data_IF_361721943239
#
_entry.id   IF_361721943239
#
_cell.length_a   1.000
_cell.length_b   1.000
_cell.length_c   1.000
_cell.angle_alpha   90.00
_cell.angle_beta   90.00
_cell.angle_gamma   90.00
#
_symmetry.space_group_name_H-M   'P 1'
#
loop_
_entity.id
_entity.type
_entity.pdbx_description
1 polymer ?
#
# COMPACT_ATOMS: atom_id res chain seq x y z
N UNK A 1 -11.05 -17.38 19.85
CA UNK A 1 -10.04 -18.19 19.29
C UNK A 1 -9.58 -18.15 17.48
N UNK A 2 -10.92 -18.42 16.99
CA UNK A 2 -10.52 -18.37 15.09
C UNK A 2 -10.25 -16.55 14.99
N UNK A 3 -11.15 -15.83 14.93
CA UNK A 3 -9.97 -13.98 15.10
C UNK A 3 -8.72 -14.32 15.60
N UNK A 4 -8.26 -14.54 16.30
CA UNK A 4 -6.39 -14.63 17.13
C UNK A 4 -5.67 -15.23 16.12
N UNK A 5 -6.51 -16.45 15.81
CA UNK A 5 -5.79 -17.26 14.63
C UNK A 5 -5.19 -16.62 13.25
N UNK A 6 -6.68 -15.89 12.98
CA UNK A 6 -6.90 -15.45 11.32
C UNK A 6 -5.48 -13.81 11.77
N UNK A 7 -5.63 -13.51 12.80
CA UNK A 7 -4.68 -12.29 13.18
C UNK A 7 -3.36 -12.71 13.18
N UNK A 8 -2.73 -13.41 13.61
CA UNK A 8 -1.59 -14.19 13.70
C UNK A 8 -1.70 -14.44 12.73
N UNK A 9 -1.84 -15.17 11.47
CA UNK A 9 -1.18 -15.11 10.06
C UNK A 9 -1.52 -14.30 9.12
N UNK A 10 -1.79 -13.49 9.79
CA UNK A 10 -1.43 -12.01 8.88
C UNK A 10 -0.45 -11.34 8.78
N UNK A 11 -0.54 -11.49 10.59
CA UNK A 11 1.01 -10.85 10.93
C UNK A 11 2.17 -11.53 10.83
N UNK A 12 2.37 -13.30 10.44
CA UNK A 12 3.53 -13.81 9.92
C UNK A 12 3.42 -13.61 7.98
N UNK A 13 2.04 -13.45 7.36
CA UNK A 13 2.53 -12.94 6.26
C UNK A 13 3.55 -11.67 5.88
N UNK A 14 2.74 -10.54 6.61
CA UNK A 14 3.00 -9.08 6.52
C UNK A 14 4.43 -8.94 7.25
N UNK A 15 4.85 -9.59 7.75
CA UNK A 15 6.18 -9.47 8.34
C UNK A 15 6.83 -10.60 7.48
N UNK A 16 6.85 -11.68 6.67
CA UNK A 16 7.70 -12.53 5.94
C UNK A 16 7.68 -11.45 4.53
N UNK A 17 6.74 -10.81 4.24
CA UNK A 17 6.52 -10.06 3.00
C UNK A 17 7.85 -8.76 3.31
N UNK A 18 7.56 -8.13 4.44
CA UNK A 18 8.45 -7.27 5.35
C UNK A 18 10.19 -7.42 5.39
N UNK A 19 10.24 -8.77 5.59
CA UNK A 19 11.49 -9.51 6.02
C UNK A 19 12.09 -9.24 4.55
N UNK A 20 11.54 -10.34 3.60
CA UNK A 20 12.01 -10.15 1.84
C UNK A 20 12.27 -8.99 1.40
N UNK A 21 10.98 -8.19 1.33
CA UNK A 21 11.77 -7.00 0.80
C UNK A 21 12.09 -6.29 1.41
N UNK A 22 12.93 -6.21 2.58
CA UNK A 22 14.07 -5.95 3.01
C UNK A 22 15.49 -6.44 2.28
N UNK A 23 15.26 -7.51 2.59
CA UNK A 23 16.30 -8.30 1.83
C UNK A 23 17.26 -7.63 0.69
N UNK A 24 15.64 -7.77 -0.24
CA UNK A 24 15.73 -7.77 -1.62
C UNK A 24 16.33 -6.31 -1.86
N UNK A 25 15.81 -5.56 -1.11
CA UNK A 25 16.23 -3.36 -0.92
C UNK A 25 18.00 -3.58 -0.76
N UNK A 26 18.04 -4.02 0.10
CA UNK A 26 19.65 -4.10 0.90
C UNK A 26 20.28 -4.47 -0.58
N UNK A 27 19.66 -5.76 -1.27
CA UNK A 27 21.14 -6.45 -1.90
C UNK A 27 20.56 -5.26 -3.05
N UNK A 28 19.85 -4.94 -3.71
CA UNK A 28 19.66 -4.19 -4.87
C UNK A 28 20.75 -2.70 -4.34
N UNK A 29 20.51 -2.29 -3.17
CA UNK A 29 21.27 -0.84 -2.99
C UNK A 29 22.69 -1.67 -2.56
N UNK A 30 23.28 -2.35 -2.66
CA UNK A 30 24.38 -3.01 -2.46
C UNK A 30 24.97 -3.24 -3.63
N UNK A 31 24.63 -3.78 -4.95
CA UNK A 31 24.62 -4.32 -6.35
C UNK A 31 24.87 -2.96 -7.10
N UNK A 32 23.93 -2.43 -6.73
CA UNK A 32 24.10 -0.55 -7.75
C UNK A 32 25.43 0.20 -6.69
N UNK A 33 25.28 -0.09 -5.22
CA UNK A 33 26.67 1.05 -4.96
C UNK A 33 28.04 0.32 -5.85
N UNK A 34 27.92 -0.70 -5.82
CA UNK A 34 29.12 -2.21 -6.38
C UNK A 34 29.04 -1.22 -7.66
N UNK A 35 28.67 -1.25 -8.55
CA UNK A 35 28.57 -0.89 -9.95
C UNK A 35 28.80 0.53 -10.30
N UNK A 36 28.81 1.17 -9.25
CA UNK A 36 28.96 2.71 -9.64
C UNK A 36 30.38 2.87 -9.26
N UNK A 37 31.51 2.50 -8.94
CA UNK A 37 32.75 2.62 -8.00
C UNK A 37 31.96 4.02 -6.82
N UNK A 38 31.03 3.96 -6.36
CA UNK A 38 31.08 4.29 -5.15
C UNK A 38 31.56 4.16 -3.99
N UNK A 39 33.20 3.19 -3.96
CA UNK A 39 33.53 2.34 -3.13
C UNK A 39 33.88 3.81 -1.48
N UNK A 40 33.01 4.60 -1.45
CA UNK A 40 33.12 5.81 -0.39
C UNK A 40 31.83 5.94 0.34
N UNK A 41 30.43 5.25 -0.33
CA UNK A 41 29.66 5.94 0.04
C UNK A 41 28.84 4.60 0.43
N UNK A 42 27.86 4.70 1.74
CA UNK A 42 27.49 3.57 2.73
C UNK A 42 26.12 3.14 1.02
N UNK A 43 26.16 2.01 1.19
CA UNK A 43 24.97 1.18 0.12
C UNK A 43 23.86 1.34 1.16
N UNK A 44 22.67 2.99 0.48
CA UNK A 44 21.36 3.27 1.41
C UNK A 44 20.47 2.78 0.59
N UNK A 45 19.84 1.51 1.30
CA UNK A 45 18.60 1.22 0.71
C UNK A 45 17.57 1.95 0.83
N UNK A 46 16.91 1.77 -0.19
CA UNK A 46 15.18 2.47 -0.08
C UNK A 46 14.64 2.69 1.25
N UNK A 47 13.84 3.47 1.56
CA UNK A 47 13.53 3.52 2.97
C UNK A 47 12.29 2.42 3.40
N UNK A 48 11.54 1.93 2.55
CA UNK A 48 10.97 0.92 3.17
C UNK A 48 11.86 -0.75 3.58
N UNK A 49 13.23 -0.73 3.64
CA UNK A 49 13.98 -1.95 3.75
C UNK A 49 14.20 -1.62 5.40
N UNK A 50 14.09 -0.20 5.67
CA UNK A 50 14.53 0.02 7.16
C UNK A 50 13.10 0.10 8.25
N UNK A 51 12.02 -0.33 7.67
CA UNK A 51 10.81 -0.73 8.53
C UNK A 51 10.64 -1.47 9.59
N UNK A 52 10.30 -1.34 10.83
CA UNK A 52 10.18 -2.05 12.29
C UNK A 52 11.81 -2.80 12.66
N UNK A 53 12.73 -1.50 12.35
CA UNK A 53 14.17 -1.98 12.97
C UNK A 53 14.13 -0.68 14.39
N UNK A 54 14.76 -0.87 15.10
CA UNK A 54 14.25 -0.48 16.10
C UNK A 54 15.00 1.07 16.63
N UNK A 55 14.33 2.04 17.25
CA UNK A 55 14.68 3.62 17.05
C UNK A 55 16.05 3.86 18.15
N UNK A 56 15.15 2.82 19.30
CA UNK A 56 15.69 2.74 21.00
C UNK A 56 15.23 1.96 21.65
N UNK A 57 14.61 1.82 22.55
CA UNK A 57 14.05 0.78 23.63
C UNK A 57 12.54 0.66 23.31
N UNK A 58 12.60 -0.50 22.65
CA UNK A 58 11.27 -1.19 22.25
C UNK A 58 10.52 -1.71 23.22
N UNK A 59 9.25 -1.46 23.29
CA UNK A 59 8.09 -1.85 24.10
C UNK A 59 7.12 -2.60 23.27
N UNK A 60 6.76 -3.64 24.42
CA UNK A 60 5.62 -4.80 23.81
C UNK A 60 4.17 -3.42 24.38
N UNK A 61 3.12 -3.38 23.68
CA UNK A 61 2.30 -2.46 24.06
C UNK A 61 0.95 -3.18 23.83
N UNK A 62 0.22 -2.87 24.45
CA UNK A 62 -1.69 -3.20 24.68
C UNK A 62 -2.21 -1.79 24.56
N UNK A 63 -3.13 -2.14 23.09
CA UNK A 63 -3.87 -0.96 22.53
C UNK A 63 -5.28 -1.52 21.99
N UNK A 64 -6.56 -1.80 22.55
CA UNK A 64 -7.92 -2.16 22.77
C UNK A 64 -7.84 -3.54 22.18
N UNK A 65 -6.69 -4.00 23.49
CA UNK A 65 -6.45 -5.60 23.47
C UNK A 65 -5.47 -6.49 22.20
N UNK A 66 -5.05 -5.32 21.61
CA UNK A 66 -4.11 -6.03 20.40
C UNK A 66 -2.72 -5.61 21.03
N UNK A 67 -1.51 -6.29 20.73
CA UNK A 67 -0.52 -6.62 20.95
C UNK A 67 0.44 -5.45 19.72
N UNK A 68 1.64 -4.22 20.13
CA UNK A 68 1.95 -3.86 18.90
C UNK A 68 3.26 -3.29 19.59
N UNK A 69 4.02 -3.49 18.78
CA UNK A 69 6.17 -3.27 19.16
C UNK A 69 5.81 -1.74 19.04
N UNK A 70 6.45 -0.83 19.65
CA UNK A 70 6.74 0.29 19.34
C UNK A 70 7.85 0.68 19.96
N UNK A 71 8.70 2.07 19.33
CA UNK A 71 10.08 2.04 19.15
C UNK A 71 10.45 1.93 18.00
N UNK A 72 9.90 1.50 17.08
CA UNK A 72 10.68 1.30 15.77
C UNK A 72 10.71 2.33 15.07
N UNK A 73 11.29 2.26 13.85
CA UNK A 73 11.45 2.89 12.44
C UNK A 73 9.89 2.64 11.58
N UNK A 74 9.03 3.38 11.36
CA UNK A 74 8.79 3.37 10.45
C UNK A 74 8.88 3.93 8.64
N UNK A 75 8.57 3.28 8.02
CA UNK A 75 9.38 4.56 6.61
C UNK A 75 8.34 5.32 5.58
N UNK A 76 6.76 4.92 6.05
CA UNK A 76 5.58 5.67 5.70
C UNK A 76 5.58 5.51 4.08
N UNK A 77 5.94 4.40 4.00
CA UNK A 77 5.83 4.17 2.21
C UNK A 77 4.17 3.64 2.20
N UNK A 78 3.34 4.24 1.06
CA UNK A 78 1.59 4.04 1.36
C UNK A 78 1.89 2.94 -0.18
N UNK A 79 3.10 2.46 -0.93
CA UNK A 79 3.13 1.35 -1.84
C UNK A 79 3.94 0.19 -1.69
N UNK A 80 5.10 0.59 -0.72
CA UNK A 80 6.02 -0.44 -1.33
C UNK A 80 6.19 -1.35 0.53
N UNK A 81 5.52 -0.69 1.78
CA UNK A 81 5.85 -1.36 2.94
C UNK A 81 4.64 -2.16 3.61
N UNK A 82 4.48 -3.94 3.30
CA UNK A 82 3.65 -4.68 4.07
C UNK A 82 3.44 -3.88 5.50
N UNK A 83 4.06 -3.25 6.41
CA UNK A 83 3.37 -2.96 7.80
C UNK A 83 2.82 -1.16 7.90
N UNK A 84 3.49 -0.13 6.55
CA UNK A 84 2.79 1.06 6.57
C UNK A 84 1.78 0.92 5.92
N UNK A 85 1.61 0.21 4.46
CA UNK A 85 0.81 0.68 3.67
C UNK A 85 -0.87 -0.11 4.16
N UNK A 86 -1.04 -0.43 5.10
CA UNK A 86 -2.28 -1.33 5.51
C UNK A 86 -2.73 -0.11 6.29
N UNK A 87 -1.60 0.59 7.43
CA UNK A 87 -2.24 1.51 7.85
C UNK A 87 -2.56 2.61 7.42
N UNK A 88 -1.40 3.49 6.54
CA UNK A 88 -2.37 4.48 5.77
C UNK A 88 -3.25 4.40 4.82
N UNK A 89 -3.43 3.39 4.16
CA UNK A 89 -4.40 3.02 3.36
C UNK A 89 -5.87 3.17 3.98
N UNK A 90 -5.84 2.37 5.46
CA UNK A 90 -6.95 2.12 6.18
C UNK A 90 -7.72 3.39 6.53
N UNK A 91 -6.51 4.82 6.84
CA UNK A 91 -6.96 5.86 7.57
C UNK A 91 -7.71 6.59 6.16
N UNK A 92 -6.93 6.98 4.51
CA UNK A 92 -7.53 7.30 3.30
C UNK A 92 -8.91 6.56 3.09
N UNK A 93 -8.88 5.75 3.09
CA UNK A 93 -10.15 4.74 2.87
C UNK A 93 -11.11 5.49 4.01
N UNK A 94 -10.96 5.30 5.40
CA UNK A 94 -11.89 5.84 6.30
C UNK A 94 -12.27 7.34 5.76
N UNK A 95 -11.01 8.57 5.37
CA UNK A 95 -11.57 10.18 4.66
C UNK A 95 -12.10 9.57 3.49
N UNK A 96 -12.21 9.16 2.37
CA UNK A 96 -13.03 8.84 1.72
C UNK A 96 -14.42 8.22 2.07
N UNK A 97 -14.94 7.18 2.45
CA UNK A 97 -15.86 6.79 3.18
C UNK A 97 -16.67 8.25 3.71
N UNK A 98 -16.24 9.03 4.75
CA UNK A 98 -16.67 10.01 5.28
C UNK A 98 -17.45 11.29 4.01
N UNK A 99 -16.29 11.29 3.59
CA UNK A 99 -16.36 12.46 2.23
C UNK A 99 -17.99 11.86 1.11
N UNK A 100 -18.07 10.60 0.71
CA UNK A 100 -18.79 9.49 0.50
C UNK A 100 -20.30 10.03 1.03
N UNK A 101 -20.12 9.08 1.88
CA UNK A 101 -21.43 9.19 3.05
C UNK A 101 -22.08 11.05 3.28
N UNK A 102 -21.22 10.88 3.34
CA UNK A 102 -22.02 12.94 3.42
C UNK A 102 -22.17 13.74 2.21
N UNK A 103 -21.81 12.92 1.20
CA UNK A 103 -22.43 13.65 -0.19
C UNK A 103 -23.57 12.91 -0.77
N UNK A 104 -23.55 11.56 -0.36
CA UNK A 104 -24.93 10.96 -0.27
C UNK A 104 -26.40 10.95 0.41
N UNK A 105 -25.74 11.36 1.79
CA UNK A 105 -26.41 11.99 2.75
C UNK A 105 -27.35 13.02 2.60
N UNK A 106 -26.51 14.00 1.74
CA UNK A 106 -27.44 15.01 1.22
C UNK A 106 -27.78 15.60 -0.49
N UNK A 107 -28.29 13.68 -0.79
CA UNK A 107 -29.44 13.37 -1.59
C UNK A 107 -28.69 13.30 -3.10
N UNK A 108 -26.95 13.60 -2.93
CA UNK A 108 -25.99 13.64 -4.23
C UNK A 108 -25.49 12.28 -4.60
N UNK A 109 -24.83 12.14 -5.66
CA UNK A 109 -24.68 10.94 -6.55
C UNK A 109 -23.25 10.85 -6.36
N UNK A 110 -22.75 9.19 -6.41
CA UNK A 110 -21.11 9.04 -7.22
C UNK A 110 -21.33 7.93 -8.33
N UNK A 111 -19.93 8.21 -8.99
CA UNK A 111 -20.04 7.51 -9.73
C UNK A 111 -18.36 7.08 -10.01
N UNK A 112 -18.11 5.50 -9.93
CA UNK A 112 -16.97 4.96 -10.25
C UNK A 112 -16.65 5.08 -11.62
N UNK A 113 -15.26 5.77 -11.67
CA UNK A 113 -14.70 5.82 -13.09
C UNK A 113 -13.50 4.41 -13.03
N UNK A 114 -13.14 3.75 -14.20
CA UNK A 114 -11.98 2.87 -14.53
C UNK A 114 -11.10 3.29 -15.69
N UNK A 115 -10.41 3.90 -15.89
CA UNK A 115 -9.57 4.34 -17.11
C UNK A 115 -8.29 3.65 -17.06
N UNK A 116 -8.29 3.34 -18.02
CA UNK A 116 -7.30 2.32 -18.51
C UNK A 116 -6.69 2.45 -19.96
N UNK A 117 -5.16 2.53 -19.95
CA UNK A 117 -4.54 2.68 -21.09
C UNK A 117 -4.33 1.09 -22.23
N UNK A 118 -4.18 1.22 -23.30
CA UNK A 118 -3.24 0.19 -24.03
C UNK A 118 -1.74 -0.17 -23.50
N UNK A 119 -1.14 -0.89 -23.45
CA UNK A 119 0.56 -1.25 -23.00
C UNK A 119 0.70 -2.48 -23.71
N UNK A 120 2.06 -2.88 -23.96
CA UNK A 120 3.10 -3.70 -24.46
C UNK A 120 3.27 -4.37 -22.94
N UNK A 121 3.61 -5.79 -23.23
CA UNK A 121 4.58 -6.81 -21.93
C UNK A 121 5.68 -6.29 -21.89
N UNK A 122 6.30 -5.85 -22.68
CA UNK A 122 7.64 -5.06 -21.90
C UNK A 122 7.76 -3.67 -21.62
N UNK A 123 6.55 -3.12 -21.48
CA UNK A 123 6.62 -1.41 -21.17
C UNK A 123 7.22 -1.35 -19.72
N UNK A 124 7.85 -0.78 -19.39
CA UNK A 124 8.23 -0.26 -17.94
C UNK A 124 7.25 0.29 -17.06
N UNK A 125 7.01 -0.26 -15.69
CA UNK A 125 6.47 0.28 -14.56
C UNK A 125 6.24 1.62 -14.75
N UNK A 126 7.52 2.39 -14.49
CA UNK A 126 8.03 4.00 -14.02
C UNK A 126 6.95 4.63 -15.80
N UNK A 127 7.17 4.39 -16.78
CA UNK A 127 6.72 4.87 -18.06
C UNK A 127 4.83 5.20 -18.32
N UNK A 128 4.47 3.64 -17.83
CA UNK A 128 3.19 3.50 -17.60
C UNK A 128 2.47 4.09 -16.44
N UNK A 129 3.37 4.62 -15.46
CA UNK A 129 2.89 5.33 -14.36
C UNK A 129 2.55 6.74 -14.86
N UNK A 130 4.22 7.40 -15.28
CA UNK A 130 4.57 8.51 -16.10
C UNK A 130 2.80 8.97 -17.32
N UNK A 131 3.26 8.37 -17.77
CA UNK A 131 2.17 8.52 -18.80
C UNK A 131 0.59 8.03 -18.91
N UNK A 132 -0.09 7.40 -17.34
CA UNK A 132 -1.45 7.50 -16.83
C UNK A 132 -1.57 8.46 -15.92
N UNK A 133 -0.63 9.34 -15.23
CA UNK A 133 -0.25 10.53 -14.88
C UNK A 133 -0.55 11.84 -15.23
N UNK A 134 0.23 11.59 -16.50
CA UNK A 134 0.14 13.15 -17.18
C UNK A 134 -1.31 13.08 -18.02
N UNK A 135 -1.71 11.98 -18.64
CA UNK A 135 -3.24 11.99 -19.39
C UNK A 135 -4.02 12.24 -18.42
N UNK A 136 -3.94 12.09 -16.84
CA UNK A 136 -5.15 12.23 -16.24
C UNK A 136 -5.19 13.82 -15.86
N UNK A 137 -4.02 14.64 -15.80
CA UNK A 137 -3.13 15.63 -15.53
C UNK A 137 -3.94 16.67 -17.34
N UNK A 138 -3.90 16.01 -18.28
CA UNK A 138 -4.11 16.74 -19.36
C UNK A 138 -5.90 16.79 -19.51
N UNK A 139 -6.65 15.35 -19.53
CA UNK A 139 -7.75 15.15 -19.39
C UNK A 139 -8.69 16.32 -18.09
N UNK A 140 -8.22 16.23 -17.19
CA UNK A 140 -8.40 16.82 -16.39
C UNK A 140 -8.07 18.37 -16.04
N UNK A 141 -7.59 19.01 -16.85
CA UNK A 141 -6.65 20.20 -17.22
C UNK A 141 -7.83 20.89 -18.06
N UNK A 142 -8.38 20.19 -19.28
CA UNK A 142 -9.45 20.55 -20.61
C UNK A 142 -10.56 21.40 -20.17
N UNK A 143 -10.26 22.31 -21.21
CA UNK A 143 -12.05 22.92 -20.88
C UNK A 143 -13.46 21.69 -21.30
N UNK A 144 -12.88 20.49 -22.33
CA UNK A 144 -14.01 20.01 -22.05
C UNK A 144 -14.61 19.33 -20.64
N UNK A 145 -13.23 19.22 -20.10
CA UNK A 145 -13.44 18.90 -19.03
C UNK A 145 -14.35 19.46 -18.35
N UNK A 146 -13.77 20.66 -18.24
CA UNK A 146 -14.50 21.85 -17.64
C UNK A 146 -15.54 22.17 -17.44
N UNK A 147 -16.46 21.75 -19.22
CA UNK A 147 -17.63 21.99 -19.42
C UNK A 147 -18.61 20.93 -19.32
N UNK A 148 -18.38 19.55 -19.16
CA UNK A 148 -18.76 18.47 -18.68
C UNK A 148 -19.25 18.34 -17.36
N UNK A 149 -18.06 18.67 -16.50
CA UNK A 149 -18.18 18.17 -15.26
C UNK A 149 -19.65 19.48 -14.64
N UNK A 150 -19.17 20.83 -15.11
CA UNK A 150 -20.41 21.24 -14.96
C UNK A 150 -22.02 21.24 -15.55
N UNK A 151 -21.69 20.66 -16.94
CA UNK A 151 -22.83 20.11 -17.47
C UNK A 151 -23.69 18.81 -16.75
N UNK A 152 -22.89 18.10 -16.48
CA UNK A 152 -23.58 17.10 -15.28
C UNK A 152 -23.20 17.31 -13.81
N UNK A 153 -22.95 18.25 -13.51
CA UNK A 153 -23.09 18.53 -11.32
C UNK A 153 -21.86 18.24 -11.30
N UNK A 154 -20.69 17.29 -11.52
CA UNK A 154 -19.52 16.71 -11.20
C UNK A 154 -18.53 18.28 -10.46
N UNK A 155 -18.64 17.78 -9.31
CA UNK A 155 -18.09 19.08 -8.11
C UNK A 155 -16.63 18.72 -7.66
N UNK A 156 -16.78 17.02 -7.19
CA UNK A 156 -15.40 16.79 -6.70
C UNK A 156 -14.92 15.34 -7.31
N UNK A 157 -13.37 15.34 -7.42
CA UNK A 157 -13.30 13.70 -7.26
C UNK A 157 -12.33 12.96 -6.52
N UNK A 158 -12.08 11.72 -5.97
CA UNK A 158 -10.94 10.81 -5.52
C UNK A 158 -10.33 10.51 -6.84
N UNK A 159 -8.68 9.89 -6.55
CA UNK A 159 -8.44 9.10 -7.62
C UNK A 159 -7.36 8.31 -6.78
N UNK A 160 -7.44 6.86 -7.20
CA UNK A 160 -5.94 6.11 -6.92
C UNK A 160 -5.39 5.18 -8.13
N UNK A 161 -4.54 4.68 -8.18
CA UNK A 161 -3.81 4.01 -9.42
C UNK A 161 -3.69 2.65 -8.86
N UNK A 162 -3.94 2.00 -9.47
CA UNK A 162 -4.24 0.51 -9.67
C UNK A 162 -3.55 -0.10 -10.33
N UNK A 163 -2.15 -0.81 -9.70
CA UNK A 163 -0.74 -1.51 -9.82
C UNK A 163 -1.02 -2.55 -9.81
N UNK A 164 -0.87 -3.81 -11.31
CA UNK A 164 -1.11 -5.33 -10.81
C UNK A 164 0.15 -5.83 -12.11
N UNK A 165 0.22 -6.51 -12.13
CA UNK A 165 1.52 -7.58 -12.92
C UNK A 165 0.51 -8.88 -13.19
N UNK A 166 0.90 -9.35 -14.87
CA UNK A 166 0.73 -10.50 -15.38
C UNK A 166 1.54 -10.99 -15.95
N UNK A 167 1.94 -12.54 -16.04
CA UNK A 167 2.57 -13.61 -17.01
C UNK A 167 2.99 -13.03 -18.25
N UNK A 168 1.30 -12.59 -18.31
CA UNK A 168 0.86 -12.67 -19.99
C UNK A 168 0.66 -11.12 -20.36
N UNK A 169 0.80 -10.54 -19.49
CA UNK A 169 0.59 -9.04 -20.54
C UNK A 169 1.50 -7.84 -19.59
N UNK A 170 2.31 -8.14 -18.42
CA UNK A 170 3.59 -7.28 -17.77
C UNK A 170 2.74 -6.50 -17.08
N UNK A 171 3.02 -5.18 -16.73
CA UNK A 171 2.45 -4.03 -16.00
C UNK A 171 1.23 -3.32 -16.38
N UNK A 172 0.02 -3.47 -15.68
CA UNK A 172 -0.76 -2.55 -15.29
C UNK A 172 -1.61 -1.63 -14.67
N UNK A 173 -1.18 -0.46 -15.11
CA UNK A 173 -1.89 1.04 -14.15
C UNK A 173 -3.05 1.11 -14.57
N UNK A 174 -4.11 1.20 -14.19
CA UNK A 174 -5.22 1.85 -14.21
C UNK A 174 -5.75 3.04 -12.80
N UNK A 175 -6.63 4.09 -13.78
CA UNK A 175 -6.43 5.35 -12.75
C UNK A 175 -8.27 4.86 -12.37
N UNK A 176 -8.33 4.92 -10.85
CA UNK A 176 -9.69 4.50 -10.56
C UNK A 176 -10.14 5.79 -9.95
N UNK A 177 -10.98 6.51 -10.03
CA UNK A 177 -11.52 7.87 -9.88
C UNK A 177 -13.02 7.37 -8.89
N UNK A 178 -13.46 8.29 -8.05
CA UNK A 178 -14.87 8.53 -7.74
C UNK A 178 -15.11 9.97 -8.06
N UNK A 179 -15.77 9.93 -8.60
CA UNK A 179 -16.61 11.54 -9.25
C UNK A 179 -17.77 11.58 -8.20
N UNK A 180 -18.04 13.13 -7.69
CA UNK A 180 -19.06 13.52 -6.66
C UNK A 180 -20.03 14.67 -7.57
N UNK A 181 -21.17 13.86 -7.75
CA UNK A 181 -22.10 14.61 -8.69
C UNK A 181 -23.09 15.12 -7.63
N UNK A 182 -24.02 16.39 -8.06
CA UNK A 182 -24.74 17.36 -7.65
C UNK A 182 -26.38 16.05 -7.47
N UNK A 183 -26.29 15.14 -8.99
CA UNK A 183 -27.51 14.88 -9.08
C UNK A 183 -27.21 12.94 -9.94
N UNK A 184 -27.64 12.49 -9.99
CA UNK A 184 -27.35 11.12 -10.82
C UNK A 184 -27.19 11.50 -12.38
N UNK A 185 -25.83 10.98 -12.65
CA UNK A 185 -25.47 11.36 -13.98
C UNK A 185 -25.91 10.61 -14.99
N UNK A 186 -26.22 10.82 -16.32
CA UNK A 186 -26.16 10.25 -17.49
C UNK A 186 -24.99 9.42 -17.56
N UNK A 187 -24.58 7.99 -16.95
CA UNK A 187 -23.39 6.87 -16.89
C UNK A 187 -23.15 6.62 -18.89
N UNK A 188 -24.09 6.59 -19.77
CA UNK A 188 -23.43 6.75 -20.76
C UNK A 188 -23.13 7.86 -21.73
N UNK A 189 -23.51 9.01 -21.58
CA UNK A 189 -23.31 10.28 -21.88
C UNK A 189 -21.50 10.33 -21.11
N UNK A 190 -21.55 10.23 -20.25
CA UNK A 190 -20.27 10.48 -19.29
C UNK A 190 -18.99 9.34 -19.55
N UNK A 191 -19.69 8.35 -20.12
CA UNK A 191 -18.23 7.29 -20.67
C UNK A 191 -18.08 7.77 -21.60
N UNK A 192 -19.11 8.12 -22.65
CA UNK A 192 -18.46 8.30 -24.24
C UNK A 192 -17.50 9.79 -23.68
N UNK A 193 -18.15 10.44 -23.50
CA UNK A 193 -16.78 11.95 -23.24
C UNK A 193 -15.81 11.54 -22.72
N UNK A 194 -15.60 10.46 -21.80
CA UNK A 194 -14.55 10.00 -21.04
C UNK A 194 -13.69 9.72 -21.62
N UNK A 195 -14.08 8.58 -22.96
CA UNK A 195 -13.46 7.92 -23.10
C UNK A 195 -12.81 8.41 -24.87
N UNK A 196 -13.69 9.44 -25.39
CA UNK A 196 -13.15 10.35 -26.03
C UNK A 196 -11.72 11.25 -25.33
N UNK A 197 -12.42 11.39 -24.28
CA UNK A 197 -10.89 12.62 -23.69
C UNK A 197 -10.63 11.67 -23.57
N UNK A 198 -9.92 11.05 -23.14
CA UNK A 198 -9.00 9.87 -22.33
C UNK A 198 -8.20 9.66 -23.82
N UNK A 199 -8.92 8.86 -24.37
CA UNK A 199 -8.26 8.27 -25.89
C UNK A 199 -7.27 9.73 -26.15
N UNK A 200 -7.87 10.98 -26.55
CA UNK A 200 -7.08 11.84 -27.08
C UNK A 200 -5.64 12.33 -25.79
N UNK A 201 -6.25 12.44 -25.01
CA UNK A 201 -4.92 12.47 -23.69
C UNK A 201 -3.76 11.18 -24.16
N UNK A 202 -4.30 10.25 -24.47
CA UNK A 202 -3.25 8.90 -24.43
C UNK A 202 -2.85 9.45 -25.83
N UNK A 203 -3.22 9.59 -27.00
CA UNK A 203 -2.72 10.33 -28.35
C UNK A 203 -1.49 11.22 -28.22
N UNK A 204 -2.16 12.51 -27.55
CA UNK A 204 -1.04 13.54 -26.89
C UNK A 204 0.35 13.53 -26.80
N UNK A 205 -0.04 12.11 -26.33
CA UNK A 205 1.10 11.37 -25.59
C UNK A 205 2.12 10.38 -25.89
N UNK A 206 1.51 10.20 -27.25
CA UNK A 206 2.11 9.54 -28.18
C UNK A 206 1.58 7.73 -27.95
N UNK A 207 0.88 7.50 -26.87
CA UNK A 207 -0.26 6.66 -26.70
C UNK A 207 -1.07 5.87 -27.66
N UNK A 208 -1.61 4.71 -27.59
CA UNK A 208 -2.75 4.64 -28.74
C UNK A 208 -4.18 4.51 -27.86
N UNK A 209 -4.81 4.86 -28.63
CA UNK A 209 -6.56 4.93 -27.78
C UNK A 209 -6.93 3.59 -27.31
N UNK A 210 -7.42 2.97 -26.10
CA UNK A 210 -7.79 2.48 -25.30
C UNK A 210 -9.34 1.98 -26.21
N UNK A 211 -9.41 0.46 -25.78
CA UNK A 211 -10.45 -0.17 -26.32
C UNK A 211 -12.07 0.60 -25.89
N UNK A 212 -12.88 1.14 -26.77
CA UNK A 212 -14.31 1.78 -26.67
C UNK A 212 -15.17 0.76 -25.60
N UNK A 213 -14.65 -0.43 -25.49
CA UNK A 213 -15.71 -1.79 -25.02
C UNK A 213 -14.93 -1.45 -23.50
N UNK A 214 -13.74 -1.71 -23.31
CA UNK A 214 -13.23 -1.71 -22.13
C UNK A 214 -12.24 -0.81 -21.34
N UNK A 215 -12.33 0.21 -22.46
CA UNK A 215 -10.83 1.57 -21.88
C UNK A 215 -10.97 2.16 -20.96
N UNK A 216 -12.60 2.87 -20.85
CA UNK A 216 -13.12 3.73 -19.68
C UNK A 216 -14.63 2.92 -19.65
N UNK A 217 -14.81 2.14 -18.23
CA UNK A 217 -16.23 2.06 -17.19
C UNK A 217 -16.67 3.54 -16.48
N UNK A 218 -17.68 3.09 -16.50
CA UNK A 218 -18.03 4.25 -15.46
C UNK A 218 -19.32 3.51 -15.16
N UNK A 219 -19.29 3.48 -13.64
CA UNK A 219 -20.88 3.01 -13.19
C UNK A 219 -21.15 3.95 -11.55
N UNK A 220 -22.37 3.59 -11.59
CA UNK A 220 -23.78 4.69 -10.83
C UNK A 220 -23.05 3.84 -9.62
N UNK A 221 -22.56 4.22 -8.45
CA UNK A 221 -22.97 3.99 -6.80
C UNK A 221 -24.13 3.82 -6.63
N UNK A 222 -24.58 2.91 -6.75
CA UNK A 222 -26.41 2.31 -5.92
C UNK A 222 -26.46 2.64 -4.92
N UNK A 223 -27.48 3.38 -4.43
CA UNK A 223 -26.96 3.23 -2.94
C UNK A 223 -28.82 3.41 -2.24
N UNK A 224 -29.45 1.62 -2.52
CA UNK A 224 -30.72 1.46 -1.99
C UNK A 224 -30.45 0.92 -0.69
N UNK A 225 -31.35 0.96 -0.07
CA UNK A 225 -30.80 -0.39 1.23
C UNK A 225 -30.71 -1.41 1.13
N UNK A 226 -31.19 -2.04 -0.01
CA UNK A 226 -30.99 -3.45 -0.49
C UNK A 226 -29.66 -3.52 -1.36
N UNK A 227 -29.46 -3.10 -2.15
CA UNK A 227 -28.32 -2.75 -2.77
C UNK A 227 -27.16 -2.48 -2.49
N UNK A 228 -27.56 -1.50 -1.32
CA UNK A 228 -26.36 -0.91 -0.38
C UNK A 228 -26.35 -2.42 0.19
N UNK A 229 -26.88 -3.46 0.33
CA UNK A 229 -26.84 -4.46 0.99
C UNK A 229 -26.07 -5.23 0.12
N UNK A 230 -25.91 -5.01 -1.00
CA UNK A 230 -24.83 -5.80 -1.96
C UNK A 230 -23.54 -5.50 -2.04
N UNK A 231 -23.29 -4.60 -1.73
CA UNK A 231 -21.97 -3.77 -1.67
C UNK A 231 -21.43 -3.43 -0.39
N UNK A 232 -22.17 -3.91 0.49
CA UNK A 232 -22.08 -3.34 1.85
C UNK A 232 -22.13 -5.00 2.77
N UNK A 233 -22.93 -5.58 2.13
CA UNK A 233 -22.51 -7.43 2.95
C UNK A 233 -21.55 -8.19 2.77
N UNK A 234 -20.47 -7.08 1.76
CA UNK A 234 -19.16 -7.45 2.14
C UNK A 234 -18.33 -6.23 2.98
N UNK A 235 -18.26 -7.21 4.17
CA UNK A 235 -17.95 -5.39 5.49
C UNK A 235 -17.36 -4.32 4.90
N UNK A 236 -18.05 -2.88 5.65
CA UNK A 236 -18.20 -1.60 5.70
C UNK A 236 -16.36 -0.91 4.88
N UNK A 237 -15.67 -1.97 4.80
CA UNK A 237 -14.35 -1.30 4.43
C UNK A 237 -14.72 -0.97 2.69
N UNK A 238 -15.54 -1.17 2.08
CA UNK A 238 -15.75 -1.22 0.87
C UNK A 238 -15.40 -0.43 -0.59
N UNK A 239 -16.01 0.78 -0.17
CA UNK A 239 -15.99 1.98 -1.20
C UNK A 239 -14.41 2.70 -1.07
N UNK A 240 -14.15 2.93 -0.17
CA UNK A 240 -12.26 2.95 0.77
C UNK A 240 -11.85 1.81 -0.04
N UNK A 241 -12.02 0.78 0.21
CA UNK A 241 -11.21 -0.46 -0.03
C UNK A 241 -11.11 -0.45 -1.48
N UNK A 242 -11.83 -0.08 -2.79
CA UNK A 242 -11.31 -0.51 -3.95
C UNK A 242 -10.61 0.27 -4.28
N UNK A 243 -10.71 1.41 -4.21
CA UNK A 243 -9.76 2.46 -4.74
C UNK A 243 -8.77 3.02 -3.81
N UNK A 244 -8.50 2.43 -2.77
CA UNK A 244 -7.40 1.89 -1.12
C UNK A 244 -6.71 0.86 -1.13
N UNK A 245 -7.29 -0.25 -1.92
CA UNK A 245 -6.75 -2.13 -1.37
C UNK A 245 -6.20 -2.45 -2.69
N UNK A 246 -4.97 -2.15 -3.27
CA UNK A 246 -4.52 -3.06 -4.44
C UNK A 246 -4.09 -4.11 -3.85
N UNK A 247 -4.09 -4.36 -2.26
CA UNK A 247 -3.42 -5.60 -1.78
C UNK A 247 -4.00 -6.99 -1.26
N UNK A 248 -5.04 -6.62 -1.51
CA UNK A 248 -6.49 -7.79 -1.58
C UNK A 248 -7.17 -8.41 -2.55
N UNK A 249 -7.03 -7.52 -3.65
CA UNK A 249 -7.43 -8.47 -4.71
C UNK A 249 -7.01 -9.88 -4.99
N UNK A 250 -7.47 -10.89 -4.66
CA UNK A 250 -7.17 -12.33 -5.60
C UNK A 250 -8.31 -12.07 -7.34
N UNK A 251 -7.03 -11.77 -8.34
CA UNK A 251 -7.73 -11.56 -9.86
C UNK A 251 -8.63 -12.84 -9.62
N UNK A 252 -9.88 -12.10 -10.25
CA UNK A 252 -10.62 -13.18 -10.74
C UNK A 252 -9.77 -13.27 -11.85
N UNK A 253 -9.18 -14.65 -11.95
CA UNK A 253 -8.31 -15.13 -13.10
C UNK A 253 -6.61 -15.70 -12.61
N UNK A 254 -6.50 -16.35 -12.70
CA UNK A 254 -5.30 -16.90 -11.90
C UNK A 254 -4.10 -16.14 -12.71
N UNK A 255 -3.96 -15.02 -13.31
CA UNK A 255 -2.85 -14.48 -13.65
C UNK A 255 -2.29 -13.14 -13.44
N UNK A 256 -3.03 -12.29 -12.76
CA UNK A 256 -2.98 -11.24 -12.36
C UNK A 256 -2.68 -11.17 -10.68
N UNK A 257 -1.33 -10.71 -10.59
CA UNK A 257 -1.03 -10.35 -9.47
C UNK A 257 -0.75 -8.83 -8.60
N UNK A 258 -1.16 -8.36 -7.54
CA UNK A 258 -1.10 -7.68 -6.97
C UNK A 258 0.65 -7.59 -6.33
N UNK A 259 0.88 -6.74 -6.29
CA UNK A 259 2.94 -6.03 -6.25
C UNK A 259 3.16 -7.15 -4.83
N UNK A 260 2.34 -6.81 -3.92
CA UNK A 260 2.90 -7.46 -2.57
C UNK A 260 2.82 -8.68 -2.72
N UNK A 261 1.93 -9.51 -3.82
CA UNK A 261 2.28 -11.10 -4.27
C UNK A 261 3.36 -11.59 -4.47
N UNK A 262 4.40 -10.66 -4.92
CA UNK A 262 5.59 -10.94 -5.61
C UNK A 262 6.79 -10.82 -4.35
N UNK A 263 6.39 -10.97 -3.42
CA UNK A 263 6.95 -11.17 -2.16
C UNK A 263 6.42 -12.99 -1.37
N UNK A 264 5.38 -12.95 -1.95
CA UNK A 264 5.04 -14.54 -1.58
C UNK A 264 5.31 -16.04 -2.32
N UNK A 265 5.77 -16.89 -0.75
CA UNK A 265 6.16 -17.97 -1.99
C UNK A 265 5.83 -18.97 -2.58
N UNK A 266 4.48 -18.70 -2.61
CA UNK A 266 3.77 -19.73 -3.83
C UNK A 266 4.03 -18.98 -5.38
N UNK A 267 4.29 -17.04 -5.43
CA UNK A 267 3.79 -16.44 -6.78
C UNK A 267 5.95 -16.80 -6.86
N UNK A 268 6.68 -16.68 -5.82
CA UNK A 268 8.10 -16.78 -5.76
C UNK A 268 8.42 -18.21 -6.88
N UNK A 269 7.73 -19.29 -6.15
CA UNK A 269 8.38 -20.82 -7.01
C UNK A 269 7.62 -20.58 -7.96
N UNK A 270 6.30 -20.01 -8.53
CA UNK A 270 5.87 -20.19 -10.28
C UNK A 270 6.51 -19.07 -10.61
N UNK A 271 7.09 -17.70 -10.20
CA UNK A 271 8.07 -17.11 -11.16
C UNK A 271 9.54 -17.29 -11.27
N UNK A 272 10.41 -18.08 -10.71
CA UNK A 272 11.43 -17.79 -10.17
C UNK A 272 11.71 -16.71 -9.20
N UNK A 273 12.96 -16.50 -8.18
CA UNK A 273 13.11 -15.71 -7.30
C UNK A 273 13.88 -14.71 -7.86
N UNK A 274 14.53 -14.63 -8.93
CA UNK A 274 15.29 -13.84 -9.67
C UNK A 274 14.04 -12.74 -10.00
N UNK A 275 13.25 -13.03 -11.16
CA UNK A 275 11.92 -12.46 -12.01
C UNK A 275 10.80 -11.83 -11.31
N UNK A 276 10.51 -12.74 -9.43
CA UNK A 276 9.67 -11.93 -9.00
C UNK A 276 11.07 -10.94 -7.95
N UNK A 277 11.75 -11.46 -7.92
CA UNK A 277 13.08 -9.80 -6.78
C UNK A 277 12.73 -8.50 -8.13
N UNK A 278 13.21 -8.97 -9.35
CA UNK A 278 13.73 -7.77 -10.74
C UNK A 278 11.87 -7.04 -10.74
N UNK A 279 10.58 -7.84 -10.28
CA UNK A 279 9.51 -7.17 -10.48
C UNK A 279 9.35 -6.22 -9.29
N UNK A 280 9.37 -6.78 -8.02
CA UNK A 280 9.51 -6.55 -6.69
C UNK A 280 10.17 -4.75 -6.79
N UNK A 281 11.32 -4.92 -7.20
CA UNK A 281 12.51 -4.04 -7.20
C UNK A 281 12.00 -2.69 -8.41
N UNK A 282 11.33 -3.03 -9.66
CA UNK A 282 10.70 -2.32 -10.36
C UNK A 282 9.36 -1.65 -9.79
N UNK A 283 8.58 -2.40 -8.71
CA UNK A 283 7.45 -1.77 -8.20
C UNK A 283 8.04 -0.39 -7.00
N UNK A 284 9.00 -0.75 -6.27
CA UNK A 284 9.25 0.15 -5.33
C UNK A 284 9.95 1.38 -6.20
N UNK A 285 11.13 1.40 -6.63
CA UNK A 285 11.69 2.55 -7.88
C UNK A 285 10.54 3.39 -8.47
N UNK A 286 9.23 2.61 -9.16
CA UNK A 286 8.51 3.10 -10.31
C UNK A 286 7.36 3.67 -9.22
N UNK A 287 7.22 3.56 -7.84
CA UNK A 287 6.30 4.16 -6.86
C UNK A 287 7.13 5.00 -6.36
N UNK A 288 7.52 5.29 -5.64
CA UNK A 288 9.05 5.93 -4.79
C UNK A 288 8.46 7.48 -5.51
N UNK A 289 7.99 7.88 -3.87
CA UNK A 289 7.68 9.62 -3.98
C UNK A 289 6.47 9.92 -4.99
N UNK A 290 5.59 8.64 -5.50
CA UNK A 290 3.81 9.16 -6.19
C UNK A 290 3.05 8.85 -4.69
N UNK A 291 1.80 9.79 -4.90
CA UNK A 291 0.75 9.71 -3.91
C UNK A 291 -0.11 8.38 -4.24
N UNK A 292 -0.56 7.79 -3.40
CA UNK A 292 -1.42 6.55 -3.84
C UNK A 292 -2.68 6.73 -3.85
N UNK A 293 -3.23 8.01 -3.28
CA UNK A 293 -4.57 8.93 -3.59
C UNK A 293 -4.16 10.45 -3.35
N UNK A 294 -5.13 10.86 -4.30
CA UNK A 294 -5.32 12.42 -4.46
C UNK A 294 -6.64 12.56 -4.46
N UNK A 295 -7.23 14.04 -4.38
CA UNK A 295 -8.45 14.69 -4.19
C UNK A 295 -8.40 15.82 -5.43
N UNK A 296 -9.87 15.88 -5.53
CA UNK A 296 -9.66 17.37 -6.41
C UNK A 296 -9.68 18.42 -4.92
N UNK A 297 -9.52 19.75 -5.67
CA UNK A 297 -9.20 20.86 -4.56
C UNK A 297 -10.64 20.90 -4.03
N UNK A 298 -10.70 21.33 -2.85
CA UNK A 298 -11.90 21.77 -2.09
C UNK A 298 -12.63 20.44 -1.05
N UNK A 299 -12.45 19.44 -2.30
CA UNK A 299 -13.52 17.83 -1.66
C UNK A 299 -13.22 17.78 0.17
N UNK A 300 -12.18 17.57 0.08
CA UNK A 300 -11.47 17.45 1.92
C UNK A 300 -12.20 18.95 2.50
N UNK A 301 -11.49 19.75 2.47
CA UNK A 301 -12.30 20.94 3.39
C UNK A 301 -14.17 21.16 3.29
N UNK A 302 -14.83 20.83 2.03
CA UNK A 302 -16.06 20.51 2.09
C UNK A 302 -16.63 19.14 3.03
N UNK A 303 -16.07 18.28 2.72
CA UNK A 303 -16.50 16.90 3.06
C UNK A 303 -16.11 16.30 4.02
N UNK A 304 -14.91 16.11 4.43
CA UNK A 304 -14.57 15.56 5.49
C UNK A 304 -13.52 16.63 6.60
N UNK A 305 -13.29 17.73 6.74
CA UNK A 305 -12.66 18.43 7.49
C UNK A 305 -11.27 18.31 7.82
N UNK A 306 -10.63 19.33 8.57
CA UNK A 306 -9.45 19.45 9.05
C UNK A 306 -8.18 19.49 7.45
N UNK A 307 -7.14 19.20 8.34
CA UNK A 307 -5.85 19.46 7.36
C UNK A 307 -5.70 17.91 7.22
N UNK A 308 -5.09 17.60 5.74
CA UNK A 308 -4.77 16.09 5.46
C UNK A 308 -3.22 15.66 5.94
N UNK A 309 -3.74 14.92 6.86
CA UNK A 309 -2.74 14.07 7.47
C UNK A 309 -1.37 13.65 6.65
N UNK A 310 -0.43 13.53 6.43
CA UNK A 310 0.90 13.01 6.06
C UNK A 310 0.58 11.57 5.97
N UNK A 311 1.71 10.91 5.20
CA UNK A 311 1.35 9.32 5.28
C UNK A 311 2.18 8.61 6.73
N UNK A 312 3.46 10.13 6.62
CA UNK A 312 4.43 10.58 8.08
C UNK A 312 3.54 10.57 9.59
N UNK A 313 2.88 11.43 9.07
CA UNK A 313 1.73 11.65 10.32
C UNK A 313 0.93 10.55 11.04
N UNK A 314 0.23 9.73 9.84
CA UNK A 314 -0.88 8.75 9.96
C UNK A 314 -0.12 7.50 10.67
N UNK A 315 1.14 7.34 10.68
CA UNK A 315 1.77 6.18 10.87
C UNK A 315 2.76 6.70 12.40
N UNK A 316 2.82 7.76 12.45
CA UNK A 316 3.36 8.36 13.88
C UNK A 316 2.13 8.32 14.87
N UNK A 317 1.02 9.06 14.55
CA UNK A 317 -0.55 9.00 14.82
C UNK A 317 -0.63 7.45 16.15
N UNK A 318 -0.05 7.87 17.44
CA UNK A 318 -0.01 6.82 18.14
C UNK A 318 -1.47 6.91 19.20
N UNK A 319 -1.71 4.84 18.85
CA UNK A 319 -2.85 5.25 20.21
C UNK A 319 -2.67 5.28 21.44
N UNK A 320 -2.74 5.39 22.46
CA UNK A 320 -1.93 5.58 23.85
C UNK A 320 -2.82 4.13 23.82
N UNK A 321 -1.54 3.40 25.00
CA UNK A 321 -1.56 1.78 25.13
C UNK A 321 -0.87 1.82 26.19
N UNK A 322 -1.23 0.27 26.80
CA UNK A 322 -0.39 -0.16 28.33
C UNK A 322 0.51 -0.89 27.60
N UNK A 323 1.67 -0.33 28.49
CA UNK A 323 2.94 -0.76 27.86
C UNK A 323 3.35 -1.64 29.13
N UNK A 324 3.10 -2.99 28.56
CA UNK A 324 3.66 -4.55 28.97
C UNK A 324 4.98 -4.41 29.57
N UNK A 325 6.37 -4.93 28.49
CA UNK A 325 7.09 -5.09 28.84
C UNK A 325 8.33 -4.81 28.14
N UNK A 326 9.43 -3.98 28.20
CA UNK A 326 10.49 -4.18 27.43
C UNK A 326 11.09 -5.13 26.26
N UNK A 327 11.47 -4.81 24.98
CA UNK A 327 12.31 -6.00 24.60
C UNK A 327 13.65 -5.43 23.70
N UNK A 328 14.90 -5.91 24.21
CA UNK A 328 16.09 -5.25 24.33
C UNK A 328 16.02 -5.26 22.58
N UNK A 329 16.77 -3.97 22.25
CA UNK A 329 17.07 -3.85 20.58
C UNK A 329 17.94 -4.95 20.10
N UNK A 330 18.62 -5.79 20.57
CA UNK A 330 19.43 -6.78 20.08
C UNK A 330 18.23 -7.73 19.86
N UNK A 331 17.52 -8.52 20.78
CA UNK A 331 16.73 -9.05 21.51
C UNK A 331 15.73 -9.15 19.83
N UNK A 332 14.69 -7.68 20.15
CA UNK A 332 13.94 -7.64 18.81
C UNK A 332 14.53 -7.21 17.31
N UNK A 333 16.04 -7.38 17.22
CA UNK A 333 16.50 -7.84 15.76
C UNK A 333 16.67 -9.03 15.54
N UNK A 334 16.46 -9.70 16.28
CA UNK A 334 16.33 -11.35 16.17
C UNK A 334 14.98 -11.59 16.03
N UNK A 335 13.79 -11.39 17.06
CA UNK A 335 12.66 -11.40 16.75
C UNK A 335 11.89 -11.18 15.32
N UNK A 336 12.13 -9.74 15.25
CA UNK A 336 11.79 -9.50 13.87
C UNK A 336 12.02 -10.67 12.10
N UNK A 337 13.19 -11.35 12.56
CA UNK A 337 13.75 -11.99 11.74
C UNK A 337 12.73 -13.37 11.57
N UNK A 338 12.39 -13.79 12.51
CA UNK A 338 11.50 -15.04 13.04
C UNK A 338 9.76 -14.72 13.04
N UNK A 339 9.25 -14.36 11.85
CA UNK A 339 7.59 -13.68 12.01
C UNK A 339 6.79 -14.73 12.41
N UNK A 340 6.97 -16.20 12.44
CA UNK A 340 6.13 -16.89 13.43
C UNK A 340 6.48 -17.03 14.70
N UNK A 341 7.68 -16.75 15.55
CA UNK A 341 7.98 -16.34 16.62
C UNK A 341 7.09 -14.93 17.03
N UNK A 342 7.32 -14.06 16.28
CA UNK A 342 6.63 -12.64 17.04
C UNK A 342 5.34 -12.78 16.87
N UNK A 343 4.98 -13.54 15.98
CA UNK A 343 3.05 -13.43 15.96
C UNK A 343 2.85 -14.06 17.13
N UNK A 344 3.43 -15.61 17.70
CA UNK A 344 2.85 -16.24 18.59
C UNK A 344 3.44 -15.10 19.58
N UNK A 345 4.45 -14.43 19.99
CA UNK A 345 4.58 -13.23 21.18
C UNK A 345 3.25 -12.75 21.02
N UNK A 346 3.30 -11.95 19.90
CA UNK A 346 1.69 -11.07 20.21
C UNK A 346 0.74 -11.72 20.32
N UNK A 347 0.68 -13.11 20.15
CA UNK A 347 -0.82 -13.70 20.57
C UNK A 347 -1.12 -13.93 22.05
N UNK A 348 0.36 -14.60 22.64
CA UNK A 348 0.61 -14.46 24.00
C UNK A 348 0.50 -13.44 24.96
N UNK A 349 0.60 -12.00 24.23
CA UNK A 349 0.71 -10.72 25.09
C UNK A 349 -0.78 -10.86 24.99
N UNK A 350 -1.74 -10.69 23.85
CA UNK A 350 -2.93 -10.24 23.56
C UNK A 350 -3.96 -11.48 24.40
N UNK A 351 -3.45 -12.27 24.99
CA UNK A 351 -4.34 -13.67 26.19
C UNK A 351 -3.87 -13.10 27.25
N UNK A 352 -3.07 -12.66 27.72
CA UNK A 352 -2.85 -11.83 28.96
C UNK A 352 -1.78 -13.28 29.80
N UNK A 353 -0.97 -14.47 28.61
CA UNK A 353 0.00 -15.08 28.82
C UNK A 353 1.06 -14.42 29.16
N UNK A 354 1.47 -13.65 29.45
CA UNK A 354 2.46 -12.98 29.50
C UNK A 354 3.81 -13.40 29.82
N UNK A 355 4.01 -13.95 31.42
CA UNK A 355 5.06 -15.35 31.43
C UNK A 355 5.67 -15.75 29.89
N UNK A 356 4.70 -16.98 29.33
CA UNK A 356 4.89 -17.34 28.12
C UNK A 356 5.53 -16.32 27.31
N UNK A 357 5.35 -15.04 27.06
CA UNK A 357 5.64 -14.40 25.98
C UNK A 357 7.13 -13.82 26.78
N UNK A 358 7.40 -13.64 27.73
CA UNK A 358 8.93 -13.39 27.94
C UNK A 358 10.06 -14.75 28.17
N UNK A 359 9.58 -15.58 28.62
CA UNK A 359 10.10 -16.98 28.39
C UNK A 359 11.06 -17.14 26.36
N UNK A 360 10.00 -16.98 25.97
CA UNK A 360 10.14 -16.45 24.20
C UNK A 360 11.18 -15.74 24.12
N UNK A 361 11.18 -14.09 24.65
CA UNK A 361 11.86 -13.63 24.31
C UNK A 361 13.29 -13.53 25.11
N UNK A 362 13.75 -14.83 26.65
CA UNK A 362 14.70 -14.86 27.06
C UNK A 362 15.49 -16.28 26.65
N UNK A 363 14.45 -16.60 25.60
CA UNK A 363 14.88 -18.13 24.86
C UNK A 363 15.87 -16.99 23.63
N UNK A 364 15.46 -16.53 23.09
CA UNK A 364 16.35 -15.63 22.13
C UNK A 364 17.00 -15.05 22.51
N UNK A 365 17.08 -14.22 23.39
CA UNK A 365 18.35 -14.09 23.90
C UNK A 365 19.53 -14.24 24.37
N UNK A 366 19.48 -16.04 24.75
CA UNK A 366 20.42 -16.90 25.41
C UNK A 366 21.00 -17.47 24.08
N UNK A 367 20.30 -17.73 22.99
CA UNK A 367 21.04 -18.61 21.68
C UNK A 367 21.91 -18.13 21.49
N UNK A 368 23.11 -16.94 21.83
CA UNK A 368 24.31 -16.91 21.84
C UNK A 368 25.12 -17.04 23.07
N UNK A 369 24.72 -17.14 24.03
CA UNK A 369 25.57 -17.40 25.47
C UNK A 369 26.16 -18.44 25.37
N UNK A 370 25.59 -19.86 24.96
CA UNK A 370 25.90 -20.84 24.37
C UNK A 370 27.00 -21.03 23.60
N UNK A 371 27.04 -20.17 22.77
CA UNK A 371 27.98 -20.35 21.81
C UNK A 371 29.52 -19.80 21.94
N UNK A 372 30.22 -20.70 22.99
CA UNK A 372 31.71 -19.93 23.33
C UNK A 372 32.09 -19.42 21.63
N UNK A 373 32.64 -18.23 22.25
CA UNK A 373 33.25 -17.06 21.40
C UNK A 373 34.81 -17.81 21.36
N UNK A 374 34.88 -18.51 19.80
CA UNK A 374 36.40 -18.89 19.15
C UNK A 374 36.28 -17.72 18.13
N UNK A 375 36.85 -16.87 17.75
CA UNK A 375 37.54 -16.25 16.85
C UNK A 375 36.19 -15.46 15.57
N UNK A 376 35.97 -14.30 16.07
CA UNK A 376 36.49 -13.50 15.03
C UNK A 376 35.91 -11.57 15.43
N UNK A 377 36.37 -11.12 16.75
CA UNK A 377 36.04 -10.07 17.34
C UNK A 377 36.89 -8.69 16.84
N UNK A 378 37.26 -8.42 16.08
CA UNK A 378 38.26 -7.70 15.36
C UNK A 378 37.26 -6.52 13.97
N UNK A 379 35.89 -7.15 13.88
CA UNK A 379 35.31 -6.51 12.76
C UNK A 379 34.04 -5.04 12.96
N UNK A 380 33.87 -5.29 14.62
CA UNK A 380 32.56 -4.68 14.82
C UNK A 380 33.02 -3.06 15.43
N UNK A 381 34.58 -2.87 14.93
CA UNK A 381 35.42 -1.70 15.84
C UNK A 381 35.36 -0.90 14.57
N UNK A 382 34.51 -0.43 13.21
CA UNK A 382 34.50 0.67 12.88
C UNK A 382 33.28 1.31 11.99
N UNK A 383 32.36 1.79 13.43
CA UNK A 383 31.29 2.03 12.99
C UNK A 383 31.26 3.52 14.30
N UNK A 384 31.90 4.50 13.87
CA UNK A 384 31.61 6.10 15.30
C UNK A 384 30.04 6.50 14.82
N UNK A 385 29.09 6.61 15.83
CA UNK A 385 28.05 7.90 15.73
C UNK A 385 28.47 8.90 15.95
N UNK A 386 27.44 9.83 16.07
CA UNK A 386 27.03 9.90 14.07
C UNK A 386 28.33 11.26 13.63
#
# INVERSE_FOLDING_TARGET
MQRLEERRNLRIDMWRRRNRSASWLIDHAIEHATRTDRLRGFALPMRPARCGWPLGRVDMTLIDGRAYATGLEHCASPWACPVCTPVIRARRARDLQRAADRWTGEGHALVFVTLTRPHTKSEPLADGLDLVARAWSDMTGSQRWRKLRNDLGIRHHARSVEITWSPGHGWHAHVHALLFADAPVDRKRLQDELCDMWGRALEHLGSRRPSKRHGVLCENVETTPEGAASYLSKPPDRIGSEITRMDRKQGRGHDSLTPFQLLDPPVIRRLGEWRARSLWIEYVESTQRRRSITWSRHLRSSLVGGREASDRQIIDDTIPGMRLYPIAPRTWRRLRRSPTLLAHLCSRTETGEVPIALDIIRLIAHERDGKTDDGNDEAERRCPRP
#
